data_IF_321397072283
#
_entry.id   IF_321397072283
#
_cell.length_a   1.000
_cell.length_b   1.000
_cell.length_c   1.000
_cell.angle_alpha   90.00
_cell.angle_beta   90.00
_cell.angle_gamma   90.00
#
_symmetry.space_group_name_H-M   'P 1'
#
loop_
_entity.id
_entity.type
_entity.pdbx_description
1 polymer ?
#
# COMPACT_ATOMS: atom_id res chain seq x y z
N UNK A 1 16.37 8.95 25.02
CA UNK A 1 16.47 10.02 23.79
C UNK A 1 16.87 8.03 22.82
N UNK A 2 15.63 7.69 21.88
CA UNK A 2 16.07 6.91 21.08
C UNK A 2 16.91 7.22 20.13
N UNK A 3 18.41 6.78 19.85
CA UNK A 3 19.21 6.37 18.59
C UNK A 3 18.57 5.85 17.42
N UNK A 4 17.81 5.68 16.71
CA UNK A 4 17.56 5.30 15.69
C UNK A 4 18.84 5.54 14.39
N UNK A 5 19.50 4.33 14.23
CA UNK A 5 20.33 4.56 13.00
C UNK A 5 19.75 4.62 11.34
N UNK A 6 20.10 5.95 10.62
CA UNK A 6 19.92 5.57 9.35
C UNK A 6 18.71 4.96 8.66
N UNK A 7 18.58 3.69 8.77
CA UNK A 7 18.35 2.20 8.08
C UNK A 7 16.63 2.25 9.20
N UNK A 8 17.17 2.56 9.93
CA UNK A 8 15.90 2.16 11.37
C UNK A 8 14.95 3.69 11.37
N UNK A 9 15.47 4.69 10.82
CA UNK A 9 14.82 6.12 10.88
C UNK A 9 13.86 5.91 9.43
N UNK A 10 13.78 5.32 8.18
CA UNK A 10 13.96 4.80 7.17
C UNK A 10 12.99 3.92 6.90
N UNK A 11 12.34 2.65 7.97
CA UNK A 11 11.70 2.02 7.95
C UNK A 11 10.53 2.56 9.03
N UNK A 12 10.96 3.26 10.19
CA UNK A 12 10.25 4.28 11.26
C UNK A 12 9.30 4.83 9.93
N UNK A 13 9.97 5.98 9.37
CA UNK A 13 8.82 6.50 8.38
C UNK A 13 7.74 6.27 7.35
N UNK A 14 8.90 4.95 6.79
CA UNK A 14 7.38 3.58 5.43
C UNK A 14 6.39 3.22 6.75
N UNK A 15 6.45 2.78 7.81
CA UNK A 15 5.88 2.63 8.93
C UNK A 15 4.68 2.96 9.14
N UNK A 16 5.03 5.17 9.09
CA UNK A 16 4.24 5.76 9.70
C UNK A 16 3.18 6.29 8.44
N UNK A 17 3.52 5.82 7.10
CA UNK A 17 3.05 6.44 5.81
C UNK A 17 2.23 5.10 5.79
N UNK A 18 2.48 3.87 6.12
CA UNK A 18 1.85 3.01 5.80
C UNK A 18 0.48 2.54 5.92
N UNK A 19 -0.41 3.19 7.12
CA UNK A 19 -1.97 2.81 7.08
C UNK A 19 -2.77 4.07 6.19
N UNK A 20 -1.70 4.88 5.89
CA UNK A 20 -2.09 6.37 4.79
C UNK A 20 -1.98 5.85 3.48
N UNK A 21 -1.09 4.86 2.92
CA UNK A 21 -1.01 4.02 1.77
C UNK A 21 -1.80 3.03 1.43
N UNK A 22 -1.87 2.69 2.51
CA UNK A 22 -3.47 1.00 2.68
C UNK A 22 -4.81 2.02 2.50
N UNK A 23 -5.46 3.16 2.51
CA UNK A 23 -6.17 3.87 2.61
C UNK A 23 -6.64 4.11 1.44
N UNK A 24 -5.14 5.21 0.73
CA UNK A 24 -5.34 5.72 -0.87
C UNK A 24 -5.21 4.33 -1.70
N UNK A 25 -5.13 3.18 -1.50
CA UNK A 25 -4.87 1.69 -2.25
C UNK A 25 -6.85 1.96 -2.32
N UNK A 26 -6.81 1.76 -0.97
CA UNK A 26 -8.55 0.87 -1.07
C UNK A 26 -9.39 1.56 -1.98
N UNK A 27 -9.06 3.09 -1.84
CA UNK A 27 -9.92 4.25 -2.00
C UNK A 27 -9.59 4.43 -3.73
N UNK A 28 -8.43 4.00 -4.29
CA UNK A 28 -7.88 3.42 -5.64
C UNK A 28 -9.17 2.67 -5.83
N UNK A 29 -8.95 1.04 -5.73
CA UNK A 29 -9.81 0.04 -5.85
C UNK A 29 -11.13 0.23 -5.41
N UNK A 30 -11.73 0.84 -4.90
CA UNK A 30 -13.23 0.96 -4.80
C UNK A 30 -13.13 2.18 -6.17
N UNK A 31 -12.77 3.56 -6.29
CA UNK A 31 -13.55 3.77 -8.04
C UNK A 31 -12.99 3.08 -8.89
N UNK A 32 -11.85 2.23 -9.44
CA UNK A 32 -11.37 1.28 -10.27
C UNK A 32 -12.63 0.47 -10.51
N UNK A 33 -13.00 -0.34 -9.16
CA UNK A 33 -14.19 -1.22 -9.55
C UNK A 33 -15.53 -0.43 -9.83
N UNK A 34 -15.52 0.69 -9.46
CA UNK A 34 -17.04 1.58 -9.82
C UNK A 34 -16.69 1.63 -11.86
N UNK A 35 -15.83 2.05 -12.04
CA UNK A 35 -15.27 2.58 -13.34
C UNK A 35 -14.98 0.71 -14.19
N UNK A 36 -15.00 -0.37 -13.44
CA UNK A 36 -15.02 -2.07 -14.38
C UNK A 36 -15.60 -2.04 -15.27
N UNK A 37 -16.85 -1.50 -15.89
CA UNK A 37 -17.40 -1.72 -17.02
C UNK A 37 -16.38 -1.03 -18.33
N UNK A 38 -15.48 -0.34 -17.72
CA UNK A 38 -14.59 0.28 -18.95
C UNK A 38 -13.01 -0.65 -18.61
N UNK A 39 -12.56 -1.29 -19.62
CA UNK A 39 -11.32 -1.41 -19.83
C UNK A 39 -9.81 -0.97 -18.63
N UNK A 40 -10.37 -0.30 -18.75
CA UNK A 40 -9.51 0.89 -18.28
C UNK A 40 -9.37 0.21 -15.82
N UNK A 41 -10.63 0.61 -16.22
CA UNK A 41 -11.26 0.43 -14.89
C UNK A 41 -10.95 -0.78 -14.24
N UNK A 42 -10.94 -2.11 -15.12
CA UNK A 42 -11.03 -3.65 -14.77
C UNK A 42 -9.27 -3.83 -14.99
N UNK A 43 -8.79 -3.52 -15.49
CA UNK A 43 -7.34 -3.52 -15.33
C UNK A 43 -6.68 -2.73 -14.21
N UNK A 44 -7.06 -1.69 -14.36
CA UNK A 44 -6.25 -0.53 -13.12
C UNK A 44 -6.88 -1.51 -11.74
N UNK A 45 -8.14 -2.14 -11.57
CA UNK A 45 -8.35 -2.96 -10.20
C UNK A 45 -7.66 -3.61 -9.52
N UNK A 46 -7.21 -4.93 -11.12
CA UNK A 46 -6.07 -5.71 -10.77
C UNK A 46 -4.75 -5.15 -10.26
N UNK A 47 -4.20 -4.06 -11.02
CA UNK A 47 -3.39 -3.71 -10.94
C UNK A 47 -3.17 -3.17 -8.75
N UNK A 48 -4.11 -2.68 -8.84
CA UNK A 48 -3.90 -2.00 -7.68
C UNK A 48 -4.20 -2.71 -6.59
N UNK A 49 -5.21 -4.37 -6.79
CA UNK A 49 -5.13 -5.58 -5.80
C UNK A 49 -3.74 -6.10 -5.77
N UNK A 50 -2.81 -6.01 -6.87
CA UNK A 50 -1.57 -6.77 -6.80
C UNK A 50 -0.57 -5.73 -5.92
N UNK A 51 -0.80 -4.31 -6.06
CA UNK A 51 0.35 -3.48 -5.62
C UNK A 51 -0.50 -4.22 -3.96
N UNK A 52 -1.67 -3.73 -3.44
CA UNK A 52 -1.85 -4.32 -2.11
C UNK A 52 -1.82 -5.54 -1.54
N UNK A 53 -1.32 -6.11 -2.42
CA UNK A 53 -1.11 -7.76 -1.71
C UNK A 53 0.32 -7.52 -1.59
N UNK A 54 1.38 -6.69 -2.46
CA UNK A 54 2.66 -6.65 -2.47
C UNK A 54 3.33 -6.08 -1.44
N UNK A 55 2.26 -4.97 -1.10
CA UNK A 55 2.32 -3.95 0.19
C UNK A 55 2.48 -4.92 0.95
N UNK A 56 0.90 -5.52 1.52
CA UNK A 56 0.53 -6.24 3.13
C UNK A 56 1.82 -7.12 3.23
N UNK A 57 2.41 -7.83 1.79
CA UNK A 57 3.53 -8.59 2.21
C UNK A 57 4.54 -8.45 2.55
N UNK A 58 5.14 -7.06 2.44
CA UNK A 58 5.78 -6.13 3.01
C UNK A 58 5.99 -6.01 4.44
N UNK A 59 4.83 -4.60 4.67
CA UNK A 59 4.42 -5.33 5.94
C UNK A 59 4.11 -6.31 7.36
N UNK A 60 4.14 -7.48 6.77
CA UNK A 60 4.61 -8.47 7.47
C UNK A 60 5.58 -9.15 7.67
N UNK A 61 6.75 -8.94 6.83
CA UNK A 61 7.69 -9.25 6.68
C UNK A 61 8.52 -8.22 7.76
N UNK A 62 8.55 -6.67 7.87
CA UNK A 62 8.62 -6.00 8.56
C UNK A 62 8.22 -6.27 10.01
N UNK A 63 7.55 -6.68 10.53
CA UNK A 63 6.74 -7.40 11.52
C UNK A 63 7.19 -8.38 12.46
N UNK A 64 7.52 -8.85 11.31
CA UNK A 64 7.92 -10.50 12.02
C UNK A 64 9.49 -10.39 12.30
#
# INVERSE_FOLDING_TARGET
MIKLNFAEAMLFLAFMFWPTTLFILATLIAISYAYRKHPIGKYAMYFFIVILVVFSGMALFMIA
#
